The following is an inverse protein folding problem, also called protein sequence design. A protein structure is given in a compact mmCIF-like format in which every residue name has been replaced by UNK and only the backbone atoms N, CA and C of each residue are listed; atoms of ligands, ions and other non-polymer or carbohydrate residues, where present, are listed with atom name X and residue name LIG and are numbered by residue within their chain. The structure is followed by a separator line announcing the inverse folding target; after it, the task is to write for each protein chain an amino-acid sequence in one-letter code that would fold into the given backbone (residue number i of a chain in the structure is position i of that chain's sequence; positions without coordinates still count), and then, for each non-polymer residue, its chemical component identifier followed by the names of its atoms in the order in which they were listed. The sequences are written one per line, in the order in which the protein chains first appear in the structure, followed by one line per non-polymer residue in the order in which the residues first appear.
data_IF_164890237510
#
_entry.id   IF_164890237510
#
_cell.length_a   1.000
_cell.length_b   1.000
_cell.length_c   1.000
_cell.angle_alpha   90.00
_cell.angle_beta   90.00
_cell.angle_gamma   90.00
#
_symmetry.space_group_name_H-M   'P 1'
#
loop_
_entity.id
_entity.type
_entity.pdbx_description
1 polymer ?
#
# COMPACT_ATOMS: atom_id res chain seq x y z
N UNK A 1 -23.37 -40.83 57.19
CA UNK A 1 -22.90 -39.41 56.55
C UNK A 1 -21.44 -39.67 55.68
N UNK A 2 -21.57 -39.85 54.16
CA UNK A 2 -20.20 -39.94 53.35
C UNK A 2 -20.98 -38.84 52.17
N UNK A 3 -20.33 -37.49 52.16
CA UNK A 3 -20.61 -36.49 50.78
C UNK A 3 -19.57 -37.33 50.16
N UNK A 4 -20.08 -37.38 48.90
CA UNK A 4 -19.38 -37.31 47.54
C UNK A 4 -19.46 -36.06 46.42
N UNK A 5 -18.12 -35.75 46.56
CA UNK A 5 -17.93 -34.91 45.90
C UNK A 5 -17.73 -34.83 44.22
N UNK A 6 -18.61 -34.89 43.27
CA UNK A 6 -18.34 -35.36 41.77
C UNK A 6 -18.28 -34.00 41.39
N UNK A 7 -16.33 -33.67 41.23
CA UNK A 7 -15.97 -32.46 40.46
C UNK A 7 -16.35 -32.94 38.68
N UNK A 8 -17.02 -32.51 38.22
CA UNK A 8 -17.89 -31.96 37.04
C UNK A 8 -16.25 -31.01 36.53
N UNK A 9 -15.48 -32.16 35.90
CA UNK A 9 -14.29 -31.17 34.62
C UNK A 9 -14.81 -30.71 33.60
N UNK A 10 -15.38 -29.58 33.68
CA UNK A 10 -15.40 -28.77 32.37
C UNK A 10 -14.77 -28.98 30.90
N UNK A 11 -14.47 -29.34 30.06
CA UNK A 11 -13.26 -29.52 28.72
C UNK A 11 -13.57 -28.65 28.24
N UNK A 12 -13.15 -27.05 28.15
CA UNK A 12 -13.22 -26.44 27.06
C UNK A 12 -12.76 -26.72 25.79
N UNK A 13 -12.90 -27.25 25.11
CA UNK A 13 -12.40 -27.42 23.93
C UNK A 13 -11.84 -25.88 23.16
N UNK A 14 -10.40 -25.73 23.29
CA UNK A 14 -9.75 -24.77 22.77
C UNK A 14 -9.56 -25.30 21.39
N UNK A 15 -10.58 -24.77 20.35
CA UNK A 15 -10.81 -25.15 18.63
C UNK A 15 -9.57 -24.17 18.62
N UNK A 16 -8.27 -25.04 17.73
CA UNK A 16 -7.52 -23.62 17.48
C UNK A 16 -8.06 -22.96 15.92
N UNK A 17 -8.39 -21.95 16.08
CA UNK A 17 -8.73 -21.55 14.59
C UNK A 17 -7.36 -20.55 14.19
N UNK A 18 -7.06 -22.00 13.61
CA UNK A 18 -5.52 -21.61 12.55
C UNK A 18 -6.78 -20.72 11.13
N UNK A 19 -6.68 -19.63 11.45
CA UNK A 19 -7.22 -18.73 10.11
C UNK A 19 -5.91 -19.61 8.81
N UNK A 20 -6.53 -20.58 8.14
CA UNK A 20 -5.56 -20.49 6.71
C UNK A 20 -5.54 -19.05 6.29
N UNK A 21 -4.74 -18.49 6.01
CA UNK A 21 -4.40 -17.40 5.03
C UNK A 21 -4.19 -18.49 3.48
N UNK A 22 -4.95 -18.52 2.91
CA UNK A 22 -5.06 -18.79 1.74
C UNK A 22 -4.18 -17.56 0.88
N UNK A 23 -2.34 -18.50 1.12
CA UNK A 23 -1.49 -17.78 0.21
C UNK A 23 -1.92 -18.12 -1.44
N UNK A 24 -2.21 -16.43 -2.46
CA UNK A 24 -2.26 -16.76 -3.52
C UNK A 24 -0.50 -17.42 -4.16
N UNK A 25 -0.68 -17.85 -5.12
CA UNK A 25 0.12 -18.35 -6.20
C UNK A 25 1.01 -16.89 -6.36
N UNK A 26 3.01 -17.36 -7.23
CA UNK A 26 3.32 -16.02 -6.74
C UNK A 26 2.73 -15.08 -8.28
N UNK A 27 2.27 -16.23 -9.14
CA UNK A 27 1.68 -15.54 -10.56
C UNK A 27 0.60 -14.72 -10.60
N UNK A 28 -0.17 -14.72 -9.48
CA UNK A 28 -1.22 -13.77 -8.79
C UNK A 28 -0.89 -12.92 -8.04
N UNK A 29 0.89 -12.63 -7.87
CA UNK A 29 1.35 -11.21 -7.46
C UNK A 29 1.90 -10.42 -8.17
N UNK A 30 1.96 -9.06 -7.46
CA UNK A 30 2.84 -8.03 -8.16
C UNK A 30 3.68 -7.81 -7.13
N UNK A 31 4.95 -7.99 -7.68
CA UNK A 31 6.13 -8.38 -5.93
C UNK A 31 6.59 -6.81 -6.68
N UNK A 32 6.43 -5.78 -7.82
CA UNK A 32 7.55 -4.82 -8.22
C UNK A 32 7.00 -4.67 -9.29
N UNK A 33 7.94 -3.38 -10.17
CA UNK A 33 7.54 -2.32 -11.03
C UNK A 33 7.24 -3.87 -12.70
N UNK A 34 6.59 -3.70 -13.20
CA UNK A 34 5.43 -4.44 -13.87
C UNK A 34 5.82 -5.93 -13.46
N UNK A 35 4.77 -6.28 -12.09
CA UNK A 35 5.17 -6.90 -11.60
C UNK A 35 5.40 -8.54 -11.79
N UNK A 36 4.89 -10.01 -11.77
CA UNK A 36 5.63 -10.86 -11.92
C UNK A 36 6.70 -10.98 -13.23
N UNK A 37 7.48 -11.43 -12.52
CA UNK A 37 8.66 -11.48 -13.62
C UNK A 37 9.23 -10.23 -14.76
N UNK A 38 8.32 -9.25 -14.15
CA UNK A 38 8.65 -7.72 -14.86
C UNK A 38 7.40 -7.95 -16.56
N UNK A 39 6.91 -8.52 -16.57
CA UNK A 39 5.65 -8.97 -17.71
C UNK A 39 5.32 -7.57 -18.08
N UNK A 40 4.28 -6.93 -17.06
CA UNK A 40 3.68 -6.01 -17.11
C UNK A 40 2.13 -6.32 -17.49
N UNK A 41 1.93 -7.82 -17.34
CA UNK A 41 0.47 -8.13 -17.33
C UNK A 41 -0.05 -8.82 -16.44
N UNK A 42 -1.14 -9.76 -16.50
CA UNK A 42 -1.36 -11.01 -15.78
C UNK A 42 -2.80 -11.12 -16.79
N UNK A 43 -2.93 -12.62 -16.70
CA UNK A 43 -3.67 -13.17 -17.29
C UNK A 43 -4.92 -13.58 -16.48
N UNK A 44 -6.11 -13.52 -17.09
CA UNK A 44 -7.69 -14.30 -16.32
C UNK A 44 -7.73 -13.40 -15.02
N UNK A 45 -7.38 -12.23 -15.27
CA UNK A 45 -7.94 -11.17 -14.39
C UNK A 45 -9.30 -10.69 -14.90
N UNK A 46 -10.18 -11.05 -14.06
CA UNK A 46 -11.82 -10.36 -14.47
C UNK A 46 -11.80 -8.62 -14.26
N UNK A 47 -11.26 -8.36 -14.65
CA UNK A 47 -10.95 -6.34 -14.51
C UNK A 47 -11.89 -5.72 -15.11
N UNK A 48 -12.54 -4.87 -14.43
CA UNK A 48 -13.82 -4.00 -15.03
C UNK A 48 -13.53 -3.71 -16.26
N UNK A 49 -14.27 -3.37 -17.73
CA UNK A 49 -14.76 -2.95 -19.25
C UNK A 49 -14.22 -1.63 -19.13
N UNK A 50 -14.97 -0.56 -17.71
CA UNK A 50 -14.88 1.08 -17.50
C UNK A 50 -14.78 0.70 -16.20
N UNK A 51 -14.16 2.11 -15.57
CA UNK A 51 -14.04 3.06 -14.93
C UNK A 51 -14.48 4.45 -14.79
N UNK A 52 -14.94 5.15 -13.87
CA UNK A 52 -15.01 6.57 -13.98
C UNK A 52 -14.59 6.80 -11.98
N UNK A 53 -13.54 7.39 -11.96
CA UNK A 53 -12.90 8.07 -10.48
C UNK A 53 -14.30 9.21 -10.37
N UNK A 54 -14.32 9.99 -10.93
CA UNK A 54 -15.64 10.98 -11.09
C UNK A 54 -16.90 10.72 -10.47
N UNK A 55 -17.28 9.82 -10.90
CA UNK A 55 -18.85 9.19 -10.60
C UNK A 55 -18.20 7.92 -9.64
N UNK A 56 -17.25 7.44 -9.34
CA UNK A 56 -16.83 6.32 -8.33
C UNK A 56 -17.35 5.18 -9.21
N UNK A 57 -17.17 4.97 -10.65
CA UNK A 57 -17.68 3.80 -11.22
C UNK A 57 -16.71 2.54 -11.03
N UNK A 58 -16.92 2.01 -10.64
CA UNK A 58 -15.88 0.36 -10.49
C UNK A 58 -14.43 1.03 -10.02
N UNK A 59 -14.82 2.02 -8.56
CA UNK A 59 -13.47 2.34 -7.83
C UNK A 59 -14.06 1.85 -6.53
N UNK A 60 -13.21 1.09 -6.02
CA UNK A 60 -13.33 0.21 -4.90
C UNK A 60 -12.80 1.44 -3.26
N UNK A 61 -12.16 1.95 -3.44
CA UNK A 61 -11.73 2.47 -2.26
C UNK A 61 -10.36 3.54 -3.40
N UNK A 62 -10.31 4.72 -1.77
CA UNK A 62 -9.66 5.88 -2.71
C UNK A 62 -9.26 6.35 -1.37
N UNK A 63 -7.98 6.72 -1.06
CA UNK A 63 -7.13 7.03 0.17
C UNK A 63 -6.15 8.50 -0.30
N UNK A 64 -5.74 9.32 0.78
CA UNK A 64 -4.60 10.38 0.45
C UNK A 64 -3.40 9.86 1.55
N UNK A 65 -2.52 9.86 0.47
CA UNK A 65 -1.06 9.17 0.86
C UNK A 65 -0.20 10.56 0.81
N UNK A 66 0.21 10.80 1.93
CA UNK A 66 0.83 12.17 2.39
C UNK A 66 2.44 12.15 1.39
N UNK A 67 2.84 13.48 0.55
CA UNK A 67 3.67 13.08 -0.43
C UNK A 67 3.28 13.54 -1.88
N UNK A 68 4.70 12.64 -2.32
CA UNK A 68 4.09 13.01 -3.98
C UNK A 68 3.80 11.34 -4.50
N UNK A 69 4.29 10.40 -3.49
CA UNK A 69 3.65 8.96 -3.84
C UNK A 69 3.94 8.65 -5.18
N UNK A 70 4.90 8.96 -6.23
CA UNK A 70 4.81 8.45 -7.43
C UNK A 70 5.29 6.96 -7.62
N UNK A 71 5.50 6.21 -6.65
CA UNK A 71 5.93 4.82 -6.59
C UNK A 71 4.99 4.01 -7.75
N UNK A 72 5.63 2.91 -8.00
CA UNK A 72 4.59 1.83 -8.78
C UNK A 72 4.64 1.02 -7.49
N UNK A 73 3.24 0.51 -6.97
CA UNK A 73 2.22 -0.08 -6.00
C UNK A 73 2.81 -1.93 -5.75
N UNK A 74 3.20 -2.03 -4.89
CA UNK A 74 3.67 -3.63 -4.86
C UNK A 74 2.10 -4.55 -4.11
N UNK A 75 1.94 -5.76 -4.77
CA UNK A 75 0.97 -6.15 -4.25
C UNK A 75 1.06 -7.71 -3.25
N UNK A 76 1.28 -8.20 -2.35
CA UNK A 76 1.49 -9.11 -1.65
C UNK A 76 0.20 -9.75 -0.86
N UNK A 77 -0.40 -11.17 -1.68
CA UNK A 77 -1.04 -11.35 -1.05
C UNK A 77 -2.48 -10.21 -0.45
N UNK A 78 -2.98 -9.92 0.37
CA UNK A 78 -4.04 -8.91 0.93
C UNK A 78 -3.05 -7.76 1.19
N UNK A 79 -2.36 -7.59 1.22
CA UNK A 79 -1.40 -6.23 1.05
C UNK A 79 -0.91 -5.22 -0.27
N UNK A 80 -1.25 -4.52 -0.51
CA UNK A 80 -0.55 -3.02 -0.73
C UNK A 80 0.53 -2.47 -0.40
N UNK A 81 1.56 -2.33 -1.07
CA UNK A 81 2.20 -1.80 0.03
C UNK A 81 3.13 -0.22 -1.73
N UNK A 82 2.80 1.18 -0.98
CA UNK A 82 3.60 2.31 -1.78
C UNK A 82 4.59 2.83 -0.90
N UNK A 83 5.45 3.23 -1.49
CA UNK A 83 6.58 4.34 -0.96
C UNK A 83 6.11 5.80 -1.54
N UNK A 84 6.51 6.83 -0.84
CA UNK A 84 6.59 8.00 -1.01
C UNK A 84 7.58 9.20 0.19
N UNK A 85 7.62 10.04 -0.70
CA UNK A 85 8.87 11.12 -0.09
C UNK A 85 7.85 12.14 0.37
N UNK A 86 7.82 12.86 1.71
CA UNK A 86 6.75 14.01 2.63
C UNK A 86 7.79 15.06 2.40
N UNK A 87 7.84 16.22 1.83
CA UNK A 87 8.58 17.59 2.15
C UNK A 87 7.97 18.39 2.86
N UNK A 88 9.06 18.77 3.55
CA UNK A 88 8.82 19.92 5.15
C UNK A 88 7.98 21.17 4.71
N UNK A 89 8.82 21.64 3.39
CA UNK A 89 8.39 22.55 2.71
C UNK A 89 7.38 22.69 1.67
N UNK A 90 7.63 21.81 0.92
CA UNK A 90 7.21 21.46 -0.31
C UNK A 90 5.88 20.74 -0.57
N UNK A 91 4.36 21.50 -1.02
CA UNK A 91 2.97 20.85 -0.73
C UNK A 91 2.63 21.42 -2.46
N UNK A 92 3.78 21.19 -3.31
CA UNK A 92 3.33 21.93 -4.52
C UNK A 92 2.78 20.88 -5.14
N UNK A 93 2.92 19.63 -5.05
CA UNK A 93 2.22 17.78 -5.91
C UNK A 93 2.69 18.14 -7.24
N UNK A 94 2.35 16.94 -8.45
CA UNK A 94 2.90 16.76 -9.24
C UNK A 94 2.51 18.04 -10.51
N UNK A 95 3.72 18.76 -10.92
CA UNK A 95 3.34 19.69 -11.91
C UNK A 95 3.15 18.27 -13.27
N UNK A 96 2.01 18.24 -14.02
CA UNK A 96 1.85 17.62 -15.14
C UNK A 96 1.61 18.61 -16.18
N UNK A 97 2.43 18.35 -17.85
CA UNK A 97 2.04 19.09 -18.80
C UNK A 97 3.27 19.54 -19.75
N UNK A 98 3.05 20.42 -20.98
CA UNK A 98 4.56 20.73 -21.21
C UNK A 98 4.94 22.18 -21.00
N UNK A 99 6.00 22.97 -20.19
CA UNK A 99 6.82 23.53 -19.28
C UNK A 99 7.78 23.52 -19.69
N UNK A 100 8.09 24.82 -20.69
CA UNK A 100 9.54 24.69 -21.24
C UNK A 100 10.49 24.97 -20.37
N UNK A 101 10.24 24.92 -18.73
CA UNK A 101 11.40 24.99 -17.93
C UNK A 101 11.89 24.03 -17.26
N UNK A 102 12.85 23.03 -17.20
CA UNK A 102 12.87 22.12 -16.98
C UNK A 102 14.00 22.00 -15.41
N UNK A 103 13.99 23.30 -14.93
CA UNK A 103 15.15 23.59 -13.85
C UNK A 103 13.88 23.01 -12.57
N UNK A 104 14.69 22.54 -11.60
CA UNK A 104 14.13 21.52 -10.49
C UNK A 104 13.28 22.59 -9.43
N UNK A 105 12.83 21.69 -8.69
CA UNK A 105 11.74 22.69 -7.72
C UNK A 105 13.01 22.90 -6.62
N UNK A 106 12.88 24.49 -6.00
CA UNK A 106 13.66 25.24 -5.26
C UNK A 106 13.38 24.58 -4.01
N UNK A 107 13.15 23.48 -3.21
CA UNK A 107 13.23 22.67 -2.14
C UNK A 107 14.63 22.07 -1.84
N UNK A 108 14.85 22.57 -0.52
CA UNK A 108 16.38 22.09 0.14
C UNK A 108 15.68 21.50 1.66
N UNK A 109 14.26 21.53 1.66
CA UNK A 109 14.21 21.17 2.93
C UNK A 109 14.53 19.34 2.97
N UNK A 110 14.59 19.23 4.86
CA UNK A 110 14.09 17.71 4.84
C UNK A 110 13.13 17.00 4.45
N UNK A 111 13.33 15.73 3.64
CA UNK A 111 12.12 14.72 3.22
C UNK A 111 11.94 13.80 4.32
N UNK A 112 10.67 13.54 4.62
CA UNK A 112 10.21 11.62 5.32
C UNK A 112 9.90 10.81 4.17
N UNK A 113 10.98 9.78 4.08
CA UNK A 113 11.21 8.77 3.38
C UNK A 113 9.91 8.02 3.70
N UNK A 114 9.22 7.56 3.36
CA UNK A 114 7.74 6.29 4.11
C UNK A 114 7.46 5.21 3.25
N UNK A 115 7.16 4.23 4.14
CA UNK A 115 6.39 2.86 3.55
C UNK A 115 5.33 2.91 3.62
N UNK A 116 4.35 2.64 3.42
CA UNK A 116 2.75 2.80 4.10
C UNK A 116 2.73 0.99 3.39
N UNK A 117 1.53 0.04 4.09
CA UNK A 117 1.00 -1.13 3.88
C UNK A 117 -0.27 -0.91 4.00
N UNK A 118 -1.41 -1.13 2.88
CA UNK A 118 -2.50 -0.65 3.10
C UNK A 118 -3.18 -2.32 3.19
N UNK A 119 -4.42 -2.62 3.51
CA UNK A 119 -5.28 -3.51 2.74
C UNK A 119 -5.73 -3.53 1.60
N UNK A 120 -5.73 -4.09 0.63
CA UNK A 120 -6.17 -4.29 -0.45
C UNK A 120 -7.62 -3.80 -1.02
N UNK A 121 -8.36 -4.42 -0.13
CA UNK A 121 -10.04 -4.48 -0.37
C UNK A 121 -10.66 -3.70 0.62
N UNK A 122 -10.47 -2.87 2.08
CA UNK A 122 -10.97 -1.89 2.29
C UNK A 122 -10.06 -0.23 1.76
N UNK A 123 -8.82 -0.35 1.77
CA UNK A 123 -7.90 1.02 1.75
C UNK A 123 -7.15 1.41 2.89
N UNK A 124 -7.86 0.39 3.84
CA UNK A 124 -7.01 0.85 5.51
C UNK A 124 -6.09 1.45 5.46
N UNK A 125 -4.54 1.12 5.96
CA UNK A 125 -3.63 1.81 6.11
C UNK A 125 -3.52 0.95 7.27
N UNK A 126 -2.66 -0.34 7.03
CA UNK A 126 -2.31 -1.30 8.20
C UNK A 126 -1.42 -1.00 8.57
N UNK A 127 -0.03 -0.50 8.24
CA UNK A 127 1.07 0.36 8.94
C UNK A 127 1.27 1.29 8.11
N UNK A 128 2.22 2.48 8.72
CA UNK A 128 3.46 3.36 8.01
C UNK A 128 4.67 2.83 8.66
N UNK A 129 5.69 2.74 7.87
CA UNK A 129 7.29 2.88 8.38
C UNK A 129 7.66 4.36 7.89
N UNK A 130 8.58 4.77 8.48
CA UNK A 130 9.54 6.20 8.13
C UNK A 130 10.70 5.30 7.69
N UNK A 131 11.47 5.15 6.56
CA UNK A 131 12.75 4.53 6.16
C UNK A 131 13.83 5.33 6.32
N UNK A 132 13.48 6.51 5.50
CA UNK A 132 14.62 7.74 6.14
C UNK A 132 14.00 9.09 6.27
N UNK A 133 14.80 9.96 7.05
CA UNK A 133 14.95 11.42 7.24
C UNK A 133 16.16 12.49 6.94
N UNK A 134 15.90 12.98 5.64
CA UNK A 134 17.20 13.71 5.34
C UNK A 134 16.77 14.68 4.16
N UNK A 135 17.98 15.80 3.89
CA UNK A 135 18.10 16.49 2.47
C UNK A 135 18.22 15.63 1.70
N UNK A 136 17.43 15.62 0.54
CA UNK A 136 18.01 14.52 -0.90
C UNK A 136 18.68 15.88 -1.08
N UNK A 137 19.95 15.20 -1.90
CA UNK A 137 21.20 15.69 -2.33
C UNK A 137 20.92 16.36 -3.49
N UNK A 138 20.19 15.48 -4.64
CA UNK A 138 18.93 16.33 -5.53
C UNK A 138 18.01 16.83 -5.46
N UNK A 139 17.63 18.29 -5.91
CA UNK A 139 16.59 18.45 -5.68
C UNK A 139 15.74 18.00 -6.96
N UNK A 140 14.07 17.60 -6.84
CA UNK A 140 13.35 16.52 -7.84
C UNK A 140 13.04 17.73 -8.60
N UNK A 141 12.90 16.78 -10.38
CA UNK A 141 12.35 16.94 -10.97
C UNK A 141 10.64 17.64 -10.82
N UNK A 142 10.22 18.56 -11.27
CA UNK A 142 8.87 19.01 -10.93
C UNK A 142 7.83 17.81 -11.31
N UNK A 143 8.22 17.36 -12.40
CA UNK A 143 7.83 16.17 -13.30
C UNK A 143 7.70 14.52 -12.21
N UNK A 144 8.73 14.91 -10.91
CA UNK A 144 9.12 13.33 -10.19
C UNK A 144 9.08 14.27 -9.22
#
# INVERSE_FOLDING_TARGET
MKIYFTAIFLLFLVVPCTGQESTLSPERQWPGYRGYLAGGSMDNVNLPESWDIANSENVLWKIGIPGLALSSPIIWDNRLFVTTAVSQADTSGLRTGIYGDGAPVDDRSQHDFRVYCIDKYSGDILWEKKAYSGVPEVRRHPKA
#
